data_IF_833915957857
#
_entry.id   IF_833915957857
#
_cell.length_a   1.000
_cell.length_b   1.000
_cell.length_c   1.000
_cell.angle_alpha   90.00
_cell.angle_beta   90.00
_cell.angle_gamma   90.00
#
_symmetry.space_group_name_H-M   'P 1'
#
loop_
_entity.id
_entity.type
_entity.pdbx_description
1 polymer ?
#
# COMPACT_ATOMS: atom_id res chain seq x y z
N UNK A 1 -11.11 5.04 -13.88
CA UNK A 1 -11.97 5.56 -15.04
C UNK A 1 -10.84 4.17 -16.39
N UNK A 2 -10.80 3.43 -15.42
CA UNK A 2 -10.70 1.79 -16.90
C UNK A 2 -11.36 1.43 -17.53
N UNK A 3 -12.62 1.66 -17.34
CA UNK A 3 -13.52 1.28 -17.78
C UNK A 3 -14.78 2.06 -18.33
N UNK A 4 -13.80 3.05 -18.78
CA UNK A 4 -15.45 4.23 -19.46
C UNK A 4 -14.66 4.69 -20.76
N UNK A 5 -13.48 3.90 -21.11
CA UNK A 5 -12.43 4.45 -22.75
C UNK A 5 -12.36 5.72 -22.51
N UNK A 6 -12.58 6.31 -21.53
CA UNK A 6 -12.41 8.04 -21.67
C UNK A 6 -13.50 9.21 -22.00
N UNK A 7 -14.68 7.93 -22.27
CA UNK A 7 -15.86 8.74 -22.86
C UNK A 7 -16.93 8.98 -21.73
N UNK A 8 -17.33 10.46 -21.28
CA UNK A 8 -17.79 10.73 -20.28
C UNK A 8 -19.49 11.17 -20.74
N UNK A 9 -20.08 10.32 -21.85
CA UNK A 9 -21.37 10.34 -22.57
C UNK A 9 -22.67 9.76 -21.46
N UNK A 10 -24.09 10.43 -21.58
CA UNK A 10 -24.34 9.71 -20.78
C UNK A 10 -25.07 8.07 -20.32
N UNK A 11 -24.22 7.58 -21.05
CA UNK A 11 -24.08 5.81 -20.64
C UNK A 11 -22.76 5.74 -19.91
N UNK A 12 -21.65 6.58 -19.92
CA UNK A 12 -20.15 6.48 -19.41
C UNK A 12 -20.66 7.09 -17.80
N UNK A 13 -21.72 8.08 -17.60
CA UNK A 13 -22.05 8.66 -16.33
C UNK A 13 -22.76 7.32 -15.39
N UNK A 14 -23.97 7.06 -16.36
CA UNK A 14 -24.66 5.72 -15.58
C UNK A 14 -23.74 4.31 -15.41
N UNK A 15 -22.50 4.27 -16.56
CA UNK A 15 -21.74 3.16 -15.82
C UNK A 15 -21.02 3.58 -14.85
N UNK A 16 -20.62 4.58 -14.57
CA UNK A 16 -19.84 4.94 -14.13
C UNK A 16 -20.36 5.06 -12.14
N UNK A 17 -21.77 5.67 -12.31
CA UNK A 17 -22.75 5.62 -11.33
C UNK A 17 -22.71 4.42 -10.59
N UNK A 18 -23.28 3.02 -11.25
CA UNK A 18 -23.01 1.81 -11.06
C UNK A 18 -21.83 1.23 -10.72
N UNK A 19 -20.21 1.95 -10.88
CA UNK A 19 -18.71 1.01 -10.27
C UNK A 19 -19.15 2.05 -9.28
N UNK A 20 -19.87 2.68 -8.89
CA UNK A 20 -19.34 3.90 -7.93
C UNK A 20 -20.28 3.52 -6.79
N UNK A 21 -21.49 3.08 -7.00
CA UNK A 21 -22.66 2.37 -6.04
C UNK A 21 -23.06 0.97 -5.98
N UNK A 22 -22.96 0.44 -7.13
CA UNK A 22 -23.10 -1.14 -6.79
C UNK A 22 -22.04 -1.85 -6.62
N UNK A 23 -20.76 -1.78 -7.46
CA UNK A 23 -19.77 -2.40 -7.21
C UNK A 23 -19.10 -2.14 -6.53
N UNK A 24 -18.79 -3.22 -4.95
CA UNK A 24 -18.11 -3.00 -3.93
C UNK A 24 -16.60 -3.03 -4.16
N UNK A 25 -16.26 -2.10 -3.54
CA UNK A 25 -14.06 -1.82 -3.29
C UNK A 25 -14.18 -3.58 -2.43
N UNK A 26 -13.34 -4.36 -2.23
CA UNK A 26 -13.35 -5.23 -1.69
C UNK A 26 -11.23 -5.25 -1.25
N UNK A 27 -11.33 -3.61 -1.22
CA UNK A 27 -10.06 -4.01 -0.71
C UNK A 27 -9.79 -2.11 0.45
N UNK A 28 -9.27 -2.71 1.02
CA UNK A 28 -9.09 -1.72 2.40
C UNK A 28 -7.45 -1.09 2.03
N UNK A 29 -7.00 0.60 1.62
CA UNK A 29 -5.73 0.65 1.68
C UNK A 29 -5.25 1.28 2.58
N UNK A 30 -4.46 0.95 2.99
CA UNK A 30 -3.44 1.61 4.38
C UNK A 30 -3.00 3.22 3.89
N UNK A 31 -2.88 4.18 3.83
CA UNK A 31 -2.42 5.18 3.27
C UNK A 31 -1.20 5.58 4.47
N UNK A 32 -1.16 5.40 5.72
CA UNK A 32 -0.23 5.55 6.59
C UNK A 32 -0.08 5.07 7.58
N UNK A 33 1.03 4.48 8.28
CA UNK A 33 1.38 3.40 9.22
C UNK A 33 2.60 3.99 9.93
N UNK A 34 2.67 3.55 11.72
CA UNK A 34 3.73 4.22 11.97
C UNK A 34 3.69 3.91 13.68
N UNK A 35 4.56 3.96 14.30
CA UNK A 35 4.59 3.63 16.00
C UNK A 35 5.71 4.23 16.59
N UNK A 36 5.19 5.17 17.62
CA UNK A 36 6.22 5.84 18.17
C UNK A 36 7.45 5.03 18.86
N UNK A 37 8.81 6.01 18.32
CA UNK A 37 9.82 5.01 18.77
C UNK A 37 10.10 4.16 20.12
N UNK A 38 9.39 4.33 20.85
CA UNK A 38 9.58 3.95 22.29
C UNK A 38 8.73 2.52 22.43
N UNK A 39 7.67 2.25 21.18
CA UNK A 39 6.61 1.23 20.93
C UNK A 39 7.04 0.31 19.78
N UNK A 40 8.10 0.65 19.39
CA UNK A 40 8.78 -0.26 18.26
C UNK A 40 9.66 -1.32 18.70
N UNK A 41 9.62 -2.63 17.74
CA UNK A 41 9.82 -3.89 18.11
C UNK A 41 9.47 -4.57 19.12
N UNK A 42 8.22 -4.00 19.71
CA UNK A 42 7.97 -4.74 20.93
C UNK A 42 6.21 -5.80 20.68
N UNK A 43 6.21 -5.57 19.05
CA UNK A 43 4.99 -6.12 18.64
C UNK A 43 3.89 -5.59 18.25
N UNK A 44 3.66 -4.39 19.11
CA UNK A 44 2.67 -2.99 19.06
C UNK A 44 2.31 -3.13 17.32
N UNK A 45 3.15 -3.36 16.88
CA UNK A 45 3.00 -2.79 15.14
C UNK A 45 1.99 -4.06 14.99
N UNK A 46 2.65 -5.20 15.04
CA UNK A 46 1.73 -6.38 14.66
C UNK A 46 0.86 -6.50 15.03
N UNK A 47 0.57 -6.24 16.36
CA UNK A 47 -1.10 -6.28 16.85
C UNK A 47 -1.93 -5.28 16.22
N UNK A 48 -1.44 -4.38 15.99
CA UNK A 48 -2.35 -3.16 15.40
C UNK A 48 -3.39 -3.47 14.03
N UNK A 49 -2.09 -4.32 13.16
CA UNK A 49 -2.36 -4.51 12.03
C UNK A 49 -3.41 -5.49 12.01
N UNK A 50 -2.80 -6.48 12.86
CA UNK A 50 -3.82 -7.78 13.04
C UNK A 50 -5.55 -7.58 13.79
N UNK A 51 -5.50 -6.48 14.30
CA UNK A 51 -7.06 -6.05 15.43
C UNK A 51 -7.52 -5.03 14.10
N UNK A 52 -6.87 -4.35 13.40
CA UNK A 52 -7.38 -3.42 12.29
C UNK A 52 -7.93 -4.55 11.02
N UNK A 53 -7.16 -5.32 10.54
CA UNK A 53 -7.11 -6.54 9.41
C UNK A 53 -8.83 -7.47 10.14
N UNK A 54 -8.66 -7.91 11.60
CA UNK A 54 -9.82 -8.62 11.91
C UNK A 54 -11.11 -7.57 12.15
N UNK A 55 -10.81 -6.33 12.84
CA UNK A 55 -12.27 -5.65 12.50
C UNK A 55 -12.94 -5.63 11.13
N UNK A 56 -11.59 -4.87 10.00
CA UNK A 56 -12.35 -4.70 9.02
C UNK A 56 -12.69 -6.42 8.19
N UNK A 57 -12.74 -6.80 8.57
CA UNK A 57 -13.30 -8.07 7.56
C UNK A 57 -14.47 -9.10 8.77
N UNK A 58 -14.17 -8.59 9.87
CA UNK A 58 -15.09 -9.53 11.01
C UNK A 58 -16.27 -8.80 10.59
N UNK A 59 -16.47 -7.17 10.65
CA UNK A 59 -17.29 -6.38 10.62
C UNK A 59 -18.08 -6.16 9.64
N UNK A 60 -17.34 -6.71 8.45
CA UNK A 60 -18.51 -8.04 7.27
C UNK A 60 -19.14 -6.71 6.66
N UNK A 61 -18.38 -5.57 5.92
CA UNK A 61 -19.42 -5.02 4.70
C UNK A 61 -18.89 -4.84 3.74
N UNK A 62 -17.88 -4.73 3.12
CA UNK A 62 -17.08 -4.14 1.93
C UNK A 62 -15.83 -4.89 1.57
N UNK A 63 -14.59 -5.28 2.63
CA UNK A 63 -13.45 -5.54 2.32
C UNK A 63 -13.02 -7.01 2.52
N UNK A 64 -12.18 -7.27 1.87
CA UNK A 64 -11.73 -8.83 1.85
C UNK A 64 -10.58 -8.32 2.18
N UNK A 65 -9.67 -7.42 1.69
CA UNK A 65 -7.82 -7.57 1.90
C UNK A 65 -7.65 -6.09 2.12
N UNK A 66 -6.43 -6.26 2.99
CA UNK A 66 -5.83 -4.84 3.35
C UNK A 66 -4.62 -4.54 3.11
N UNK A 67 -4.56 -3.71 1.95
CA UNK A 67 -3.12 -3.62 0.97
C UNK A 67 -2.20 -2.26 1.90
N UNK A 68 -1.36 -2.83 1.85
CA UNK A 68 -0.45 -1.53 2.51
C UNK A 68 0.60 -1.07 1.34
N UNK A 69 0.72 -0.19 0.93
CA UNK A 69 1.35 0.47 -0.17
C UNK A 69 2.42 0.97 0.45
N UNK A 70 3.69 1.57 -0.22
CA UNK A 70 4.94 2.43 -0.07
C UNK A 70 5.95 1.44 0.75
N UNK A 71 5.98 -0.15 0.99
CA UNK A 71 6.86 -0.49 1.39
C UNK A 71 7.77 -0.65 0.44
N UNK A 72 9.11 0.14 0.67
CA UNK A 72 10.10 0.36 -0.24
C UNK A 72 11.25 -0.92 0.35
N UNK A 73 12.37 -0.61 -0.24
CA UNK A 73 13.54 -1.41 0.12
C UNK A 73 14.41 -0.37 1.04
N UNK A 74 14.38 0.66 1.43
CA UNK A 74 14.33 1.47 2.57
C UNK A 74 14.09 1.58 3.75
N UNK A 75 13.09 0.61 4.01
CA UNK A 75 12.38 0.03 5.05
C UNK A 75 12.57 -1.38 5.70
N UNK A 76 13.45 -2.25 5.75
CA UNK A 76 13.46 -3.77 5.63
C UNK A 76 12.51 -3.81 7.16
N UNK A 77 12.64 -2.59 8.30
CA UNK A 77 11.77 -3.37 9.55
C UNK A 77 10.39 -3.78 8.89
N UNK A 78 9.86 -2.77 8.42
CA UNK A 78 8.34 -3.06 7.47
C UNK A 78 7.99 -4.21 6.74
N UNK A 79 9.46 -4.46 6.20
CA UNK A 79 9.30 -5.39 5.20
C UNK A 79 9.07 -6.62 6.01
N UNK A 80 10.24 -7.32 6.86
CA UNK A 80 10.05 -8.14 8.22
C UNK A 80 8.76 -8.14 8.76
N UNK A 81 8.15 -7.35 9.35
CA UNK A 81 6.74 -6.58 9.83
C UNK A 81 5.90 -7.91 8.83
N UNK A 82 5.80 -7.38 7.55
CA UNK A 82 4.80 -7.71 6.89
C UNK A 82 5.06 -9.29 6.86
N UNK A 83 6.10 -9.91 6.47
CA UNK A 83 6.36 -11.31 6.36
C UNK A 83 5.97 -11.82 7.61
N UNK A 84 6.28 -11.02 8.61
CA UNK A 84 5.87 -11.94 10.20
C UNK A 84 4.46 -12.11 10.42
N UNK A 85 3.49 -11.27 10.05
CA UNK A 85 2.11 -11.08 10.10
C UNK A 85 1.28 -12.30 8.60
N UNK A 86 2.44 -12.71 8.18
CA UNK A 86 2.14 -13.17 7.01
C UNK A 86 1.47 -12.92 6.04
N UNK A 87 1.56 -11.85 5.41
CA UNK A 87 1.24 -10.91 4.42
C UNK A 87 2.09 -11.41 3.00
N UNK A 88 1.11 -10.88 2.06
CA UNK A 88 1.79 -11.70 0.28
C UNK A 88 1.81 -10.18 -0.15
N UNK A 89 3.02 -10.61 -0.97
CA UNK A 89 3.20 -9.52 -2.17
C UNK A 89 2.28 -8.98 -3.29
N UNK A 90 1.73 -8.05 -2.98
CA UNK A 90 0.31 -7.99 -3.78
C UNK A 90 0.70 -7.74 -5.29
N UNK A 91 1.95 -6.71 -5.33
CA UNK A 91 2.10 -5.27 -6.67
C UNK A 91 3.79 -4.97 -6.49
N UNK A 92 4.90 -5.38 -6.82
CA UNK A 92 6.15 -4.80 -7.42
C UNK A 92 6.05 -3.77 -8.04
N UNK A 93 6.36 -2.05 -7.50
CA UNK A 93 6.64 -1.03 -8.44
C UNK A 93 7.83 -0.68 -7.88
N UNK A 94 8.24 -0.36 -9.35
CA UNK A 94 9.60 0.10 -9.81
C UNK A 94 9.89 1.68 -10.23
N UNK A 95 10.64 2.43 -9.44
CA UNK A 95 11.01 3.73 -9.50
C UNK A 95 12.44 3.63 -10.24
N UNK A 96 12.38 4.19 -11.53
CA UNK A 96 13.63 4.53 -11.80
C UNK A 96 14.14 5.84 -11.96
N UNK A 97 15.24 6.26 -11.52
CA UNK A 97 15.93 7.31 -11.65
C UNK A 97 16.88 7.85 -12.31
N UNK A 98 17.15 8.47 -13.46
CA UNK A 98 18.19 9.05 -13.82
C UNK A 98 18.59 10.65 -13.45
N UNK A 99 20.18 10.64 -12.96
CA UNK A 99 20.86 12.03 -13.04
C UNK A 99 20.93 12.34 -14.67
N UNK A 100 20.32 13.91 -14.73
CA UNK A 100 20.61 14.45 -15.43
C UNK A 100 22.49 14.69 -15.59
N UNK A 101 22.80 15.10 -14.62
CA UNK A 101 24.20 15.63 -14.11
C UNK A 101 25.32 14.49 -13.99
N UNK A 102 26.36 14.44 -15.12
CA UNK A 102 27.42 13.35 -14.82
C UNK A 102 28.29 13.76 -13.92
N UNK A 103 28.79 14.68 -13.19
CA UNK A 103 29.49 15.25 -12.08
C UNK A 103 28.94 14.64 -10.50
N UNK A 104 27.59 14.02 -10.52
CA UNK A 104 27.24 13.49 -9.09
C UNK A 104 27.17 11.63 -9.09
N UNK A 105 27.17 11.13 -8.08
CA UNK A 105 28.01 10.27 -8.18
C UNK A 105 26.02 9.68 -7.79
N UNK A 106 25.57 8.28 -8.90
CA UNK A 106 24.51 7.97 -8.11
C UNK A 106 24.30 7.08 -6.76
N UNK A 107 23.63 7.55 -5.99
CA UNK A 107 23.79 6.67 -4.73
C UNK A 107 22.16 5.93 -4.18
N UNK A 108 21.60 5.35 -4.31
CA UNK A 108 20.43 4.95 -3.93
C UNK A 108 20.12 5.40 -2.24
N UNK A 109 19.22 5.20 -1.42
CA UNK A 109 19.21 5.32 -0.05
C UNK A 109 19.55 4.34 0.54
N UNK A 110 19.37 3.16 -0.15
CA UNK A 110 19.29 1.69 0.47
C UNK A 110 21.25 1.74 0.40
N UNK A 111 22.10 1.98 -0.26
CA UNK A 111 22.80 2.19 -0.46
C UNK A 111 23.86 3.03 0.09
N UNK A 112 23.65 3.86 0.31
CA UNK A 112 24.08 4.67 2.03
C UNK A 112 23.89 3.92 3.72
N UNK A 113 22.57 2.95 3.85
CA UNK A 113 22.62 2.97 4.86
C UNK A 113 23.68 1.45 4.90
N UNK A 114 24.52 0.84 4.30
CA UNK A 114 25.34 -0.47 4.18
C UNK A 114 26.66 0.00 4.26
N UNK A 115 27.55 0.79 4.50
CA UNK A 115 28.53 1.76 4.97
C UNK A 115 28.75 2.77 6.28
#
# INVERSE_FOLDING_TARGET
MKHLNGKMNLLGIMKFMYYRHVKKIDVALGQLFGVTPEFQGKGVEAAMIKRFTERIIEQGRCYKYLELNWLGEFNPPMIHLMEYIGASVARTHITYRKLFRDDIEFVRSVDKMKE
#
